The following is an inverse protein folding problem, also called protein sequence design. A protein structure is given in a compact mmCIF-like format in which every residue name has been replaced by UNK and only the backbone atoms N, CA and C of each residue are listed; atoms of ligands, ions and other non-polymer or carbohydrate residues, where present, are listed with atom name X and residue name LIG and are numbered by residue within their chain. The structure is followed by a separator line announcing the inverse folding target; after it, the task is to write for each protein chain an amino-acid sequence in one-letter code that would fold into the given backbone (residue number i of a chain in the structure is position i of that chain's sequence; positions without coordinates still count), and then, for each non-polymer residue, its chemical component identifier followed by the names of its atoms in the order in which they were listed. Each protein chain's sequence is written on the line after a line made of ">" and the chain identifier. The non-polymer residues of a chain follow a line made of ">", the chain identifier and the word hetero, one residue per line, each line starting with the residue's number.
data_IF_402660041761
#
_entry.id   IF_402660041761
#
_cell.length_a   1.000
_cell.length_b   1.000
_cell.length_c   1.000
_cell.angle_alpha   90.00
_cell.angle_beta   90.00
_cell.angle_gamma   90.00
#
_symmetry.space_group_name_H-M   'P 1'
#
loop_
_entity.id
_entity.type
_entity.pdbx_description
1 polymer ?
#
# COMPACT_ATOMS: atom_id res chain seq x y z
N UNK A 1 -53.85 -44.07 -1.59
CA UNK A 1 -54.08 -45.54 -2.05
C UNK A 1 -54.73 -44.54 -3.60
N UNK A 2 -54.17 -45.13 -4.71
CA UNK A 2 -54.36 -44.21 -6.46
C UNK A 2 -55.64 -45.35 -6.78
N UNK A 3 -55.93 -44.69 -7.99
CA UNK A 3 -55.45 -44.19 -8.71
C UNK A 3 -56.04 -43.30 -10.21
N UNK A 4 -55.69 -43.07 -11.24
CA UNK A 4 -55.32 -42.95 -12.79
C UNK A 4 -56.41 -41.38 -13.16
N UNK A 5 -56.64 -41.05 -14.15
CA UNK A 5 -56.25 -41.58 -15.66
C UNK A 5 -55.17 -40.29 -16.62
N UNK A 6 -54.72 -40.72 -17.18
CA UNK A 6 -53.80 -40.14 -18.19
C UNK A 6 -54.99 -39.75 -19.66
N UNK A 7 -54.27 -38.99 -20.23
CA UNK A 7 -54.75 -38.75 -21.99
C UNK A 7 -53.14 -38.59 -22.67
N UNK A 8 -53.65 -39.48 -23.67
CA UNK A 8 -52.05 -39.33 -24.65
C UNK A 8 -52.67 -38.80 -25.78
N UNK A 9 -50.91 -38.54 -26.38
CA UNK A 9 -51.32 -38.09 -28.78
C UNK A 9 -49.53 -38.10 -28.80
N UNK A 10 -49.28 -38.75 -29.66
CA UNK A 10 -48.63 -39.02 -30.77
C UNK A 10 -47.35 -38.18 -30.81
N UNK A 11 -46.43 -39.23 -31.16
CA UNK A 11 -45.57 -39.35 -32.24
C UNK A 11 -45.40 -38.85 -33.37
N UNK A 12 -44.04 -38.66 -33.51
CA UNK A 12 -42.88 -38.93 -34.91
C UNK A 12 -41.91 -38.75 -34.48
N UNK A 13 -40.90 -39.97 -34.25
CA UNK A 13 -40.18 -40.88 -35.55
C UNK A 13 -39.16 -39.87 -36.84
N UNK A 14 -38.32 -40.33 -36.51
CA UNK A 14 -37.03 -40.36 -37.43
C UNK A 14 -36.61 -39.27 -38.15
N UNK A 15 -35.30 -38.78 -38.74
CA UNK A 15 -34.69 -38.55 -39.88
C UNK A 15 -33.78 -37.48 -39.14
N UNK A 16 -32.05 -37.92 -39.52
CA UNK A 16 -31.20 -38.48 -40.22
C UNK A 16 -30.40 -36.88 -40.57
N UNK A 17 -28.97 -37.30 -40.70
CA UNK A 17 -28.14 -36.65 -41.34
C UNK A 17 -27.34 -35.66 -40.87
N UNK A 18 -26.05 -35.75 -40.35
CA UNK A 18 -24.98 -35.08 -39.90
C UNK A 18 -24.75 -33.79 -40.75
N UNK A 19 -25.27 -32.59 -40.90
CA UNK A 19 -23.97 -31.60 -41.39
C UNK A 19 -22.62 -30.80 -39.87
N UNK A 20 -21.30 -31.09 -40.43
CA UNK A 20 -20.73 -30.01 -39.37
C UNK A 20 -20.32 -28.83 -40.14
N UNK A 21 -20.84 -27.76 -40.15
CA UNK A 21 -20.77 -26.54 -40.45
C UNK A 21 -20.18 -26.34 -39.40
N UNK A 22 -18.58 -25.57 -39.48
CA UNK A 22 -17.70 -25.00 -38.72
C UNK A 22 -17.86 -23.39 -39.50
N UNK A 23 -18.21 -22.26 -38.34
CA UNK A 23 -18.17 -21.05 -39.10
C UNK A 23 -17.31 -20.76 -37.78
N UNK A 24 -16.23 -20.11 -37.94
CA UNK A 24 -15.20 -19.45 -37.22
C UNK A 24 -15.34 -18.21 -37.61
N UNK A 25 -16.16 -17.33 -36.60
CA UNK A 25 -16.37 -16.05 -36.90
C UNK A 25 -16.77 -15.05 -35.52
N UNK A 26 -15.95 -15.05 -34.62
CA UNK A 26 -16.38 -13.90 -33.16
C UNK A 26 -14.90 -13.69 -33.22
N UNK A 27 -14.57 -12.79 -33.84
CA UNK A 27 -14.98 -11.21 -33.43
C UNK A 27 -13.96 -10.73 -32.36
N UNK A 28 -13.00 -9.82 -32.51
CA UNK A 28 -11.90 -9.39 -31.74
C UNK A 28 -11.84 -9.03 -30.32
N UNK A 29 -10.99 -9.79 -29.38
CA UNK A 29 -10.76 -9.48 -28.19
C UNK A 29 -9.49 -8.63 -28.83
N UNK A 30 -9.73 -7.63 -28.61
CA UNK A 30 -9.39 -5.94 -27.62
C UNK A 30 -8.60 -6.50 -26.82
N UNK A 31 -7.88 -7.15 -26.17
CA UNK A 31 -7.13 -7.34 -25.00
C UNK A 31 -6.17 -6.17 -24.62
N UNK A 32 -6.54 -5.49 -24.27
CA UNK A 32 -6.36 -3.89 -23.26
C UNK A 32 -4.80 -4.86 -22.79
N UNK A 33 -3.59 -5.16 -23.47
CA UNK A 33 -2.77 -5.70 -22.14
C UNK A 33 -2.09 -5.05 -21.05
N UNK A 34 -3.07 -5.69 -19.84
CA UNK A 34 -1.99 -5.19 -18.63
C UNK A 34 -1.38 -5.40 -17.81
N UNK A 35 -0.37 -5.08 -18.76
CA UNK A 35 0.81 -4.79 -17.88
C UNK A 35 0.51 -5.51 -15.88
N UNK A 36 0.35 -6.37 -15.74
CA UNK A 36 0.93 -6.05 -13.93
C UNK A 36 2.02 -6.28 -14.21
N UNK A 37 1.96 -4.94 -13.14
CA UNK A 37 3.53 -4.26 -12.99
C UNK A 37 4.19 -5.02 -11.76
N UNK A 38 5.17 -5.43 -12.35
CA UNK A 38 5.83 -6.12 -11.53
C UNK A 38 7.18 -5.52 -11.13
N UNK A 39 6.81 -5.46 -9.65
CA UNK A 39 7.77 -4.47 -8.65
C UNK A 39 9.20 -5.05 -8.67
N UNK A 40 9.79 -3.80 -9.66
CA UNK A 40 11.51 -4.08 -9.98
C UNK A 40 12.27 -3.60 -8.72
N UNK A 41 12.90 -4.88 -8.02
CA UNK A 41 13.78 -4.52 -7.01
C UNK A 41 15.18 -3.70 -7.97
N UNK A 42 15.65 -2.95 -7.06
CA UNK A 42 17.26 -2.37 -7.23
C UNK A 42 18.11 -3.75 -7.78
N UNK A 43 19.04 -3.23 -8.75
CA UNK A 43 19.75 -3.92 -9.75
C UNK A 43 21.15 -4.03 -8.29
N UNK A 44 21.12 -5.71 -8.45
CA UNK A 44 22.33 -5.87 -7.34
C UNK A 44 21.81 -6.48 -6.15
N UNK A 45 20.66 -6.68 -5.96
CA UNK A 45 20.51 -7.24 -4.46
C UNK A 45 20.20 -9.18 -4.66
N UNK A 46 21.00 -9.61 -3.96
CA UNK A 46 21.11 -11.25 -3.62
C UNK A 46 19.61 -11.33 -1.97
N UNK A 47 18.92 -12.35 -2.53
CA UNK A 47 18.34 -12.86 -1.66
C UNK A 47 18.46 -12.27 -0.32
N UNK A 48 17.20 -11.14 -0.06
CA UNK A 48 17.20 -10.81 1.24
C UNK A 48 16.42 -11.92 2.13
N UNK A 49 16.67 -12.11 3.54
CA UNK A 49 16.17 -12.63 4.19
C UNK A 49 15.05 -11.89 5.25
N UNK A 50 14.21 -12.68 5.29
CA UNK A 50 13.00 -12.00 5.61
C UNK A 50 12.60 -10.98 6.93
N UNK A 51 12.91 -9.68 6.80
CA UNK A 51 13.00 -9.02 8.39
C UNK A 51 12.16 -9.59 9.60
N UNK A 52 12.86 -9.36 10.89
CA UNK A 52 11.88 -9.84 11.79
C UNK A 52 11.25 -8.69 12.30
N UNK A 53 9.90 -8.73 12.75
CA UNK A 53 8.97 -7.60 13.06
C UNK A 53 9.46 -6.22 14.08
N UNK A 54 9.54 -4.99 13.97
CA UNK A 54 10.52 -4.08 15.19
C UNK A 54 12.25 -4.45 14.86
N UNK A 55 12.61 -4.93 14.20
CA UNK A 55 14.02 -5.34 13.99
C UNK A 55 14.59 -4.14 13.07
N UNK A 56 15.73 -3.11 13.66
CA UNK A 56 16.20 -2.26 13.17
C UNK A 56 17.47 -2.48 12.16
N UNK A 57 17.23 -1.50 10.89
CA UNK A 57 18.64 -1.35 10.00
C UNK A 57 18.45 0.10 9.74
N UNK A 58 20.49 -0.09 9.30
CA UNK A 58 20.39 1.25 8.48
C UNK A 58 21.13 1.13 6.88
N UNK A 59 19.96 0.85 6.13
CA UNK A 59 20.40 0.32 4.53
C UNK A 59 21.01 1.10 4.06
N UNK A 60 22.65 0.72 3.41
CA UNK A 60 23.34 2.08 2.40
C UNK A 60 22.34 2.27 1.03
N UNK A 61 22.34 3.65 1.06
CA UNK A 61 21.86 4.67 0.14
C UNK A 61 21.71 3.64 -1.32
N UNK A 62 22.56 2.85 -1.46
CA UNK A 62 22.98 2.21 -2.92
C UNK A 62 21.80 0.83 -3.40
N UNK A 63 20.81 0.93 -2.05
CA UNK A 63 20.58 -0.48 -2.27
C UNK A 63 18.84 -0.03 -2.02
N UNK A 64 18.75 1.29 -2.20
CA UNK A 64 17.26 1.40 -2.38
C UNK A 64 16.98 2.80 -3.51
N UNK A 65 18.04 3.66 -3.65
CA UNK A 65 18.59 4.51 -4.60
C UNK A 65 17.29 4.56 -6.28
N UNK A 66 17.08 3.12 -6.56
CA UNK A 66 16.58 2.71 -7.69
C UNK A 66 15.07 1.98 -7.59
N UNK A 67 14.88 2.34 -5.85
CA UNK A 67 13.21 1.29 -5.98
C UNK A 67 12.57 2.45 -6.71
N UNK A 68 11.72 1.94 -7.73
CA UNK A 68 10.87 2.34 -8.27
C UNK A 68 9.48 1.60 -8.11
N UNK A 69 8.42 2.36 -8.14
CA UNK A 69 6.86 1.77 -7.79
C UNK A 69 6.49 1.26 -9.63
N UNK A 70 5.94 0.44 -9.23
CA UNK A 70 5.48 -0.61 -10.53
C UNK A 70 4.35 1.09 -11.39
N UNK A 71 3.97 0.76 -12.43
CA UNK A 71 3.35 1.23 -13.17
C UNK A 71 1.51 1.12 -12.79
N UNK A 72 0.85 2.01 -12.54
CA UNK A 72 -0.42 1.74 -12.01
C UNK A 72 -0.56 1.42 -10.04
N UNK A 73 0.83 1.72 -9.43
CA UNK A 73 1.14 1.74 -8.09
C UNK A 73 0.62 3.13 -7.54
N UNK A 74 -0.31 2.88 -6.42
CA UNK A 74 -1.42 3.58 -5.92
C UNK A 74 -0.47 4.07 -4.29
N UNK A 75 -0.88 5.19 -4.01
CA UNK A 75 0.08 5.58 -2.95
C UNK A 75 -1.37 6.54 -1.72
N UNK A 76 -1.55 6.18 -1.08
CA UNK A 76 -2.08 6.91 0.24
C UNK A 76 -1.55 7.50 1.16
N UNK A 77 -1.41 9.26 0.50
CA UNK A 77 0.09 9.56 2.15
C UNK A 77 -1.44 10.41 3.16
N UNK A 78 -1.39 9.88 4.64
CA UNK A 78 -2.17 10.13 5.48
C UNK A 78 -1.37 10.85 6.51
N UNK A 79 -1.88 12.64 6.91
CA UNK A 79 -0.92 13.57 7.45
C UNK A 79 -2.56 13.96 8.82
N UNK A 80 -2.08 14.58 9.68
CA UNK A 80 -2.76 15.17 10.11
C UNK A 80 -2.65 16.44 9.80
N UNK A 81 -1.92 17.14 8.90
CA UNK A 81 -1.45 18.31 8.93
C UNK A 81 -2.84 18.71 7.59
N UNK A 82 -3.51 19.63 7.62
CA UNK A 82 -4.37 20.29 6.55
C UNK A 82 -3.62 21.00 5.23
N UNK A 83 -3.34 20.87 3.88
CA UNK A 83 -2.88 21.19 2.71
C UNK A 83 -2.88 22.75 3.07
N UNK A 84 -1.34 22.87 2.86
CA UNK A 84 -1.33 24.88 3.49
C UNK A 84 -0.80 24.74 4.32
N UNK A 85 -1.33 24.19 5.25
CA UNK A 85 -1.13 24.52 6.88
C UNK A 85 0.30 24.68 7.28
N UNK A 86 1.37 23.58 6.46
CA UNK A 86 2.71 23.49 6.98
C UNK A 86 3.45 23.43 5.50
N UNK A 87 4.11 24.41 4.93
CA UNK A 87 5.12 24.42 4.04
C UNK A 87 6.02 23.16 3.57
N UNK A 88 6.51 22.74 5.03
CA UNK A 88 7.54 21.42 5.46
C UNK A 88 6.69 20.30 4.94
N UNK A 89 5.64 19.81 5.61
CA UNK A 89 4.81 18.71 5.29
C UNK A 89 4.13 19.12 3.97
N UNK A 90 4.06 19.93 3.12
CA UNK A 90 3.69 20.10 1.93
C UNK A 90 4.71 19.79 1.03
N UNK A 91 5.73 20.38 1.12
CA UNK A 91 7.38 19.68 0.79
C UNK A 91 7.82 18.41 0.59
N UNK A 92 6.96 17.73 1.70
CA UNK A 92 7.10 15.97 1.59
C UNK A 92 6.27 15.64 1.35
N UNK A 93 4.59 15.95 0.98
CA UNK A 93 4.03 14.98 -0.02
C UNK A 93 4.56 15.22 -1.08
N UNK A 94 5.22 16.24 -1.80
CA UNK A 94 5.17 16.53 -3.22
C UNK A 94 6.67 15.72 -3.67
N UNK A 95 7.43 15.85 -2.63
CA UNK A 95 8.44 14.72 -2.57
C UNK A 95 8.16 13.12 -2.85
N UNK A 96 7.33 12.77 -2.00
CA UNK A 96 6.70 11.24 -1.95
C UNK A 96 6.90 11.51 -3.67
N UNK A 97 5.07 11.81 -3.64
CA UNK A 97 4.88 12.31 -5.22
C UNK A 97 6.12 11.89 -6.66
N UNK A 98 6.97 13.05 -6.42
CA UNK A 98 8.19 12.87 -7.32
C UNK A 98 9.23 11.25 -6.99
N UNK A 99 9.14 10.93 -6.13
CA UNK A 99 9.87 9.62 -6.08
C UNK A 99 9.77 8.60 -6.32
N UNK A 100 7.52 8.16 -6.20
CA UNK A 100 6.99 6.91 -6.48
C UNK A 100 6.78 6.89 -7.87
N UNK A 101 6.48 8.33 -8.88
CA UNK A 101 6.10 8.40 -10.26
C UNK A 101 4.56 7.42 -10.00
N UNK A 102 4.20 7.84 -8.82
CA UNK A 102 2.59 7.09 -8.95
C UNK A 102 1.06 8.14 -8.76
N UNK A 103 0.04 7.79 -9.03
CA UNK A 103 -0.54 7.86 -8.64
C UNK A 103 -0.98 8.34 -6.53
N UNK A 104 -0.74 9.85 -6.06
CA UNK A 104 -0.41 10.20 -5.14
C UNK A 104 -1.96 10.91 -4.40
N UNK A 105 -2.58 10.16 -3.71
CA UNK A 105 -3.99 10.79 -2.89
C UNK A 105 -3.41 11.25 -1.68
N UNK A 106 -3.99 12.35 -0.99
CA UNK A 106 -3.65 12.98 0.28
C UNK A 106 -4.91 13.02 1.08
N UNK A 107 -5.14 12.42 2.56
CA UNK A 107 -6.07 12.36 3.07
C UNK A 107 -5.40 12.81 4.56
N UNK A 108 -6.57 13.49 5.16
CA UNK A 108 -5.92 14.47 6.13
C UNK A 108 -6.79 13.63 7.40
N UNK A 109 -6.66 12.66 8.55
CA UNK A 109 -6.83 12.34 9.51
C UNK A 109 -6.83 12.80 10.98
N UNK A 110 -7.84 13.05 11.70
CA UNK A 110 -7.14 13.74 13.03
C UNK A 110 -6.34 12.74 13.80
N UNK A 111 -5.41 12.83 14.89
CA UNK A 111 -5.08 12.61 15.78
C UNK A 111 -5.63 11.66 16.64
N UNK A 112 -5.38 10.82 16.76
CA UNK A 112 -6.20 9.86 17.51
C UNK A 112 -7.32 8.39 17.33
N UNK A 113 -7.56 9.38 16.15
CA UNK A 113 -8.50 8.80 15.41
C UNK A 113 -9.94 8.23 16.12
N UNK A 114 -10.68 9.30 15.23
CA UNK A 114 -12.16 9.22 16.40
C UNK A 114 -12.98 7.95 16.15
N UNK A 115 -13.85 7.86 17.15
CA UNK A 115 -15.07 6.58 17.00
C UNK A 115 -14.47 5.18 17.26
N UNK A 116 -15.18 4.00 16.71
CA UNK A 116 -14.89 2.87 17.11
C UNK A 116 -14.47 2.07 15.76
N UNK A 117 -14.45 2.59 14.74
CA UNK A 117 -14.39 1.80 13.61
C UNK A 117 -12.72 2.52 12.95
N UNK A 118 -11.93 1.94 12.38
CA UNK A 118 -10.61 1.98 11.71
C UNK A 118 -10.37 3.24 10.98
N UNK A 119 -9.48 3.89 12.08
CA UNK A 119 -9.49 5.71 11.80
C UNK A 119 -9.41 5.74 10.02
N UNK A 120 -8.38 4.77 9.64
CA UNK A 120 -8.56 5.12 7.78
C UNK A 120 -9.56 3.94 7.42
N UNK A 121 -10.74 3.41 7.62
CA UNK A 121 -11.74 3.19 6.96
C UNK A 121 -11.62 3.68 5.26
N UNK A 122 -11.81 4.80 4.98
CA UNK A 122 -11.69 5.59 3.76
C UNK A 122 -10.75 5.75 2.82
N UNK A 123 -9.65 5.51 3.69
CA UNK A 123 -8.47 5.37 2.39
C UNK A 123 -8.20 4.29 2.22
N UNK A 124 -8.81 2.99 3.15
CA UNK A 124 -8.94 1.42 2.92
C UNK A 124 -9.41 1.19 1.48
N UNK A 125 -10.79 2.07 1.69
CA UNK A 125 -11.64 1.52 0.48
C UNK A 125 -11.20 2.11 -0.75
N UNK A 126 -10.02 2.77 -0.61
CA UNK A 126 -9.51 3.23 -1.76
C UNK A 126 -8.58 2.08 -2.42
N UNK A 127 -8.20 1.04 -1.74
CA UNK A 127 -7.22 -0.03 -2.20
C UNK A 127 -6.39 0.11 -2.46
N UNK A 128 -5.15 1.50 -1.46
CA UNK A 128 -4.75 1.57 -2.29
C UNK A 128 -2.93 0.81 -2.05
N UNK A 129 -2.17 0.49 -2.53
CA UNK A 129 -1.19 -0.20 -3.01
C UNK A 129 -0.34 0.25 -1.56
N UNK A 130 0.31 1.23 -1.21
CA UNK A 130 0.96 1.70 -0.08
C UNK A 130 0.11 2.40 0.71
N UNK A 131 -0.05 2.51 2.06
CA UNK A 131 -0.30 3.73 2.99
C UNK A 131 0.87 4.43 3.86
N UNK A 132 1.23 5.39 3.02
CA UNK A 132 2.10 6.25 4.09
C UNK A 132 1.73 7.07 4.96
N UNK A 133 1.80 6.61 6.29
CA UNK A 133 1.60 7.77 7.37
C UNK A 133 2.88 8.73 7.14
N UNK A 134 2.18 10.35 7.37
CA UNK A 134 3.44 10.91 7.13
C UNK A 134 3.14 11.45 9.13
N UNK A 135 4.16 10.84 9.88
CA UNK A 135 4.15 11.96 11.17
C UNK A 135 4.05 11.48 12.82
N UNK A 136 4.12 11.18 13.79
CA UNK A 136 4.22 10.83 14.66
C UNK A 136 2.93 10.95 15.37
N UNK A 137 1.86 12.02 14.80
CA UNK A 137 0.40 12.38 15.65
C UNK A 137 -0.24 11.16 15.20
N UNK A 138 0.11 10.60 14.20
CA UNK A 138 -0.79 9.58 13.59
C UNK A 138 -0.29 8.00 13.87
N UNK A 139 0.60 8.01 15.27
CA UNK A 139 1.09 6.39 15.42
C UNK A 139 -0.10 5.91 15.97
N UNK A 140 -0.78 5.81 16.97
CA UNK A 140 -1.90 5.51 17.83
C UNK A 140 -2.90 5.00 16.71
N UNK A 141 -3.11 5.92 15.36
CA UNK A 141 -4.13 5.85 14.12
C UNK A 141 -3.62 4.33 12.88
N UNK A 142 -1.97 4.54 13.06
CA UNK A 142 -1.75 3.31 12.07
C UNK A 142 -1.31 2.17 13.22
N UNK A 143 -1.17 2.33 13.84
CA UNK A 143 -1.50 1.13 14.48
C UNK A 143 -2.72 0.35 14.98
N UNK A 144 -3.40 1.08 15.37
CA UNK A 144 -4.96 0.37 15.05
C UNK A 144 -5.44 -0.31 13.96
N UNK A 145 -4.97 0.87 12.63
CA UNK A 145 -5.24 0.47 11.25
C UNK A 145 -4.56 -0.63 11.32
N UNK A 146 -3.25 -0.71 11.05
CA UNK A 146 -2.50 -1.81 10.40
C UNK A 146 -2.08 -3.31 11.15
N UNK A 147 -2.91 -3.23 12.15
CA UNK A 147 -3.42 -4.55 13.22
C UNK A 147 -4.35 -5.00 12.21
N UNK A 148 -5.08 -4.08 12.07
CA UNK A 148 -6.82 -4.82 11.77
C UNK A 148 -6.80 -4.62 10.19
N UNK A 149 -5.38 -4.73 9.83
CA UNK A 149 -5.36 -4.86 8.24
C UNK A 149 -4.05 -5.27 7.45
N UNK A 150 -3.95 -6.75 8.30
CA UNK A 150 -2.31 -7.58 8.06
C UNK A 150 -2.23 -7.71 6.60
N UNK A 151 -3.26 -7.51 5.68
CA UNK A 151 -2.77 -7.28 4.01
C UNK A 151 -2.33 -6.59 3.72
N UNK A 152 -2.70 -4.46 4.48
CA UNK A 152 -2.41 -3.86 3.58
C UNK A 152 -1.23 -3.01 4.33
N UNK A 153 0.03 -3.03 3.03
CA UNK A 153 1.34 -2.14 3.58
C UNK A 153 0.95 -1.09 3.93
N UNK A 154 1.89 -0.86 4.96
CA UNK A 154 1.85 0.95 6.07
C UNK A 154 3.31 1.08 5.60
N UNK A 155 3.54 2.27 5.05
CA UNK A 155 5.14 2.86 5.38
C UNK A 155 4.67 4.66 6.76
N UNK A 156 5.85 3.76 7.48
CA UNK A 156 5.35 5.07 8.48
C UNK A 156 6.53 6.18 8.20
N UNK A 157 6.56 7.29 7.95
CA UNK A 157 7.64 8.53 8.13
C UNK A 157 7.94 9.35 9.08
N UNK A 158 9.25 9.41 9.41
CA UNK A 158 9.38 10.18 10.51
C UNK A 158 9.13 9.71 12.14
N UNK A 159 8.67 8.39 12.16
CA UNK A 159 8.40 7.47 13.47
C UNK A 159 8.23 6.29 13.24
N UNK A 160 7.73 5.83 14.37
CA UNK A 160 7.79 3.99 14.52
C UNK A 160 7.40 3.65 15.55
N UNK A 161 6.01 2.38 15.49
CA UNK A 161 5.30 2.02 16.13
C UNK A 161 6.37 1.43 17.26
N UNK A 162 6.03 0.89 18.76
CA UNK A 162 6.87 0.39 19.54
C UNK A 162 6.75 -1.07 19.31
N UNK A 163 5.47 -1.39 18.57
CA UNK A 163 5.47 -2.95 18.56
C UNK A 163 4.76 -2.83 16.91
N UNK A 164 5.90 -2.84 15.76
CA UNK A 164 5.07 -2.94 14.73
C UNK A 164 5.19 -4.14 13.99
N UNK A 165 3.68 -4.80 13.01
CA UNK A 165 3.46 -6.09 12.53
C UNK A 165 4.06 -6.13 11.14
N UNK A 166 4.25 -7.30 10.93
CA UNK A 166 4.93 -7.50 9.44
C UNK A 166 4.64 -6.27 8.21
N UNK A 167 3.74 -5.99 8.26
CA UNK A 167 3.03 -5.12 7.26
C UNK A 167 3.52 -3.60 7.46
N UNK A 168 4.05 -3.01 8.58
CA UNK A 168 4.55 -2.07 8.68
C UNK A 168 6.15 -1.60 8.63
N UNK A 169 6.22 -1.17 7.82
CA UNK A 169 7.74 -0.60 7.66
C UNK A 169 7.94 0.65 7.94
N UNK A 170 8.68 0.95 8.88
CA UNK A 170 8.85 2.70 9.62
C UNK A 170 10.30 3.01 9.20
N UNK A 171 10.31 4.42 8.69
CA UNK A 171 11.84 4.75 8.07
C UNK A 171 11.84 6.27 9.07
N UNK A 172 12.76 6.37 9.60
CA UNK A 172 13.08 7.27 11.09
C UNK A 172 14.88 7.85 10.15
N UNK A 173 15.32 9.15 10.85
CA UNK A 173 16.18 9.48 10.97
C UNK A 173 16.88 10.09 12.57
N UNK A 174 17.83 10.63 12.57
CA UNK A 174 18.60 11.58 13.67
C UNK A 174 17.26 12.41 13.99
N UNK A 175 16.45 12.70 15.23
CA UNK A 175 15.63 13.38 15.54
C UNK A 175 14.21 13.18 15.46
N UNK A 176 14.05 11.78 14.21
CA UNK A 176 12.60 11.82 13.88
C UNK A 176 12.28 9.93 14.51
N UNK A 177 12.56 9.75 15.41
CA UNK A 177 12.43 8.12 16.02
C UNK A 177 11.49 8.03 17.02
N UNK A 178 10.77 9.25 16.90
CA UNK A 178 9.50 9.04 18.27
C UNK A 178 8.52 7.36 18.17
N UNK A 179 8.09 7.36 19.36
CA UNK A 179 7.52 5.56 19.32
C UNK A 179 6.31 5.76 19.71
N UNK A 180 5.93 7.11 20.20
CA UNK A 180 4.64 7.06 20.40
C UNK A 180 4.08 8.75 20.31
N UNK A 181 2.85 8.64 20.15
CA UNK A 181 2.62 10.35 19.50
C UNK A 181 2.00 11.21 20.79
N UNK A 182 2.60 11.54 22.30
CA UNK A 182 2.85 11.91 23.33
C UNK A 182 4.09 11.96 23.60
N UNK A 183 5.59 11.59 22.41
CA UNK A 183 6.57 12.18 22.46
C UNK A 183 6.79 13.51 22.43
N UNK A 184 7.69 14.33 22.99
CA UNK A 184 8.36 15.42 22.90
C UNK A 184 8.78 15.93 21.45
N UNK A 185 8.26 16.99 20.80
CA UNK A 185 8.22 17.07 19.20
C UNK A 185 10.04 18.22 19.21
N UNK A 186 10.86 17.79 18.33
CA UNK A 186 12.00 18.08 18.11
C UNK A 186 11.64 19.23 16.82
N UNK A 187 10.32 19.20 16.48
CA UNK A 187 10.39 20.51 15.43
C UNK A 187 8.50 21.02 15.61
N UNK A 188 8.09 21.68 15.10
CA UNK A 188 6.52 22.54 15.29
C UNK A 188 5.93 21.17 14.52
N UNK A 189 6.14 20.92 14.06
CA UNK A 189 5.36 19.33 12.85
C UNK A 189 6.02 18.18 13.50
N UNK A 190 6.75 18.29 14.17
CA UNK A 190 7.18 16.82 15.32
C UNK A 190 8.35 16.00 14.03
N UNK A 191 8.12 16.50 13.07
CA UNK A 191 9.06 15.81 12.13
C UNK A 191 10.06 16.47 11.54
N UNK A 192 11.41 17.03 12.44
CA UNK A 192 12.57 17.45 11.56
C UNK A 192 12.85 17.19 10.55
N UNK A 193 13.13 17.96 9.51
CA UNK A 193 13.65 17.78 8.11
C UNK A 193 13.02 17.06 7.41
N UNK A 194 11.39 17.33 7.53
CA UNK A 194 11.20 15.82 6.77
C UNK A 194 10.79 16.22 5.55
N UNK A 195 10.79 17.10 5.08
CA UNK A 195 10.75 17.50 3.30
C UNK A 195 12.19 17.36 2.73
N UNK A 196 13.33 17.55 3.73
CA UNK A 196 14.58 16.73 3.08
C UNK A 196 14.70 14.91 3.26
N UNK A 197 13.89 14.60 4.05
CA UNK A 197 13.70 13.17 3.85
C UNK A 197 12.73 12.26 3.72
N UNK A 198 11.71 12.71 3.49
CA UNK A 198 10.31 11.99 3.22
C UNK A 198 11.02 11.45 1.40
N UNK A 199 11.39 11.77 0.67
CA UNK A 199 11.25 11.28 -0.73
C UNK A 199 12.52 9.91 -0.83
N UNK A 200 13.34 10.23 0.27
CA UNK A 200 14.50 9.18 0.38
C UNK A 200 14.00 8.17 1.57
N UNK A 201 13.27 8.34 2.22
CA UNK A 201 12.57 7.45 3.05
C UNK A 201 11.45 6.60 2.44
N UNK A 202 10.56 7.31 1.45
CA UNK A 202 9.81 6.81 0.53
C UNK A 202 10.68 5.39 -0.11
N UNK A 203 11.45 5.45 -0.98
CA UNK A 203 12.36 5.06 -1.46
C UNK A 203 13.12 3.73 -1.01
N UNK A 204 13.22 3.96 0.23
CA UNK A 204 13.85 3.10 0.89
C UNK A 204 12.76 2.18 2.28
N UNK A 205 11.70 2.82 1.68
CA UNK A 205 10.62 1.68 2.25
C UNK A 205 10.04 0.76 1.58
N UNK A 206 10.00 1.46 0.20
CA UNK A 206 9.12 0.89 -1.65
C UNK A 206 10.15 -0.19 -1.52
N UNK A 207 11.90 -0.26 -1.38
CA UNK A 207 12.88 -1.28 -2.01
C UNK A 207 12.72 -2.46 -0.41
N UNK A 208 11.84 -1.97 0.43
CA UNK A 208 11.79 -3.10 1.26
C UNK A 208 10.40 -3.83 1.23
N UNK A 209 9.58 -3.20 0.81
CA UNK A 209 8.41 -3.69 0.43
C UNK A 209 8.76 -4.34 -1.27
N UNK A 210 9.34 -4.03 -1.86
CA UNK A 210 9.77 -5.15 -3.10
C UNK A 210 10.86 -6.50 -2.92
N UNK A 211 11.36 -6.28 -1.75
CA UNK A 211 11.98 -6.92 -1.12
C UNK A 211 11.70 -8.14 -0.12
N UNK A 212 10.22 -8.13 0.13
CA UNK A 212 9.60 -8.52 1.23
C UNK A 212 10.04 -8.93 2.30
N UNK A 213 10.62 -7.72 2.89
CA UNK A 213 11.63 -7.24 4.16
C UNK A 213 10.75 -5.97 4.50
N UNK A 214 9.68 -6.19 4.75
CA UNK A 214 9.13 -5.17 5.43
C UNK A 214 8.70 -5.81 7.19
N UNK A 215 7.78 -5.24 7.76
CA UNK A 215 7.88 -4.80 9.43
C UNK A 215 9.38 -4.47 10.11
N UNK A 216 10.09 -3.88 9.63
CA UNK A 216 11.43 -3.72 10.13
C UNK A 216 11.04 -1.55 10.23
N UNK A 217 12.23 -1.63 11.01
CA UNK A 217 12.76 0.16 11.04
C UNK A 217 14.10 0.04 10.24
N UNK A 218 13.73 0.84 9.20
CA UNK A 218 14.93 1.49 8.77
C UNK A 218 15.19 2.92 9.36
N UNK A 219 16.67 2.75 9.15
CA UNK A 219 17.33 4.42 9.51
C UNK A 219 18.47 5.05 8.33
N UNK A 220 17.49 6.26 7.98
CA UNK A 220 18.70 7.02 7.53
C UNK A 220 19.51 7.47 8.07
N UNK A 221 20.57 7.95 7.27
CA UNK A 221 22.19 8.44 7.99
C UNK A 221 22.09 9.68 7.50
#
# INVERSE_FOLDING_TARGET
>A
MSPTRTRPSRVARFHSAAVFALALALTGCSGTGGTEGVLTAPTGRTDAAPSVPGATSTPEPASWADAVAPEGFTVAVVTAVPQGADPEIDAAVDAIGARTGAAVSRTVVPPGGAGTGDPLTDVLAGSPDLVVVLGLELLDVADRSSASNLGQQFLIIGAQLPEPTANVTAVVWPGATARRADEPRAAPNGLPGVAAHAGDALQAGLAALIADTTGGVLVLS
#
